data_IF_555078305781
#
_entry.id   IF_555078305781
#
_cell.length_a   1.000
_cell.length_b   1.000
_cell.length_c   1.000
_cell.angle_alpha   90.00
_cell.angle_beta   90.00
_cell.angle_gamma   90.00
#
_symmetry.space_group_name_H-M   'P 1'
#
loop_
_entity.id
_entity.type
_entity.pdbx_description
1 polymer ?
#
# COMPACT_ATOMS: atom_id res chain seq x y z
N UNK A 1 -16.51 17.69 23.25
CA UNK A 1 -16.41 17.20 22.06
C UNK A 1 -15.19 17.51 21.72
N UNK A 2 -14.00 18.37 22.13
CA UNK A 2 -12.77 18.42 21.68
C UNK A 2 -11.92 17.83 22.46
N UNK A 3 -12.15 17.53 23.88
CA UNK A 3 -11.95 16.45 24.45
C UNK A 3 -11.32 15.00 23.70
N UNK A 4 -12.48 14.74 23.39
CA UNK A 4 -12.96 13.63 22.90
C UNK A 4 -11.67 13.33 21.64
N UNK A 5 -12.22 14.45 20.45
CA UNK A 5 -11.82 14.45 19.27
C UNK A 5 -10.35 14.14 19.56
N UNK A 6 -9.34 15.13 20.88
CA UNK A 6 -8.21 14.96 20.76
C UNK A 6 -7.30 13.57 21.24
N UNK A 7 -8.47 13.48 22.33
CA UNK A 7 -8.01 11.58 22.85
C UNK A 7 -7.75 10.52 21.68
N UNK A 8 -8.78 10.61 20.45
CA UNK A 8 -8.57 9.95 19.45
C UNK A 8 -7.35 9.94 18.30
N UNK A 9 -7.22 11.47 18.60
CA UNK A 9 -5.91 11.79 17.39
C UNK A 9 -4.87 11.00 18.06
N UNK A 10 -4.43 11.51 19.44
CA UNK A 10 -3.69 10.85 20.12
C UNK A 10 -3.39 9.25 20.17
N UNK A 11 -4.17 8.34 20.31
CA UNK A 11 -4.43 6.86 20.39
C UNK A 11 -4.18 6.82 18.84
N UNK A 12 -4.59 7.05 17.84
CA UNK A 12 -3.96 7.22 16.67
C UNK A 12 -2.50 6.98 16.48
N UNK A 13 -1.76 8.43 16.99
CA UNK A 13 -0.48 8.69 16.64
C UNK A 13 0.29 7.85 17.25
N UNK A 14 0.11 7.39 18.54
CA UNK A 14 0.49 6.21 19.07
C UNK A 14 0.37 4.82 18.21
N UNK A 15 -0.70 4.46 18.29
CA UNK A 15 -0.91 3.58 17.05
C UNK A 15 0.33 3.08 15.80
N UNK A 16 0.42 4.42 15.04
CA UNK A 16 1.02 4.89 13.65
C UNK A 16 2.57 4.83 14.10
N UNK A 17 2.78 5.53 15.57
CA UNK A 17 3.95 5.36 16.20
C UNK A 17 4.64 3.35 16.18
N UNK A 18 3.98 2.70 16.49
CA UNK A 18 3.79 1.82 16.89
C UNK A 18 4.00 0.43 15.74
N UNK A 19 3.17 1.10 14.60
CA UNK A 19 3.37 0.53 13.14
C UNK A 19 4.36 1.24 12.27
N UNK A 20 5.00 2.24 12.27
CA UNK A 20 5.63 2.81 12.17
C UNK A 20 7.36 2.47 12.45
N UNK A 21 7.61 1.41 13.64
CA UNK A 21 8.85 1.03 13.56
C UNK A 21 8.88 -0.18 12.82
N UNK A 22 8.00 -1.05 12.49
CA UNK A 22 7.73 -2.15 11.52
C UNK A 22 7.83 -1.96 10.35
N UNK A 23 8.74 -2.92 9.41
CA UNK A 23 8.90 -2.74 7.41
C UNK A 23 7.27 -3.72 7.27
N UNK A 24 6.86 -4.06 8.17
CA UNK A 24 5.24 -4.87 7.66
C UNK A 24 4.42 -3.93 8.07
N UNK A 25 4.17 -2.86 9.14
CA UNK A 25 3.84 -1.62 9.13
C UNK A 25 3.70 -0.85 7.75
N UNK A 26 4.99 -0.72 7.38
CA UNK A 26 4.83 0.56 5.95
C UNK A 26 4.26 -0.19 4.97
N UNK A 27 4.36 -1.64 4.85
CA UNK A 27 3.54 -2.35 3.83
C UNK A 27 1.96 -2.17 3.54
N UNK A 28 1.67 -2.93 5.18
CA UNK A 28 0.04 -2.92 5.24
C UNK A 28 0.32 -1.03 5.02
N UNK A 29 0.58 -0.64 5.86
CA UNK A 29 0.10 1.33 4.95
C UNK A 29 0.34 1.69 3.39
N UNK A 30 1.32 1.66 3.04
CA UNK A 30 1.51 1.21 1.61
C UNK A 30 0.25 0.87 0.71
N UNK A 31 -0.50 -0.03 1.13
CA UNK A 31 -1.51 -1.04 0.23
C UNK A 31 -2.79 -0.35 0.52
N UNK A 32 -3.08 0.00 1.74
CA UNK A 32 -4.28 0.39 2.96
C UNK A 32 -4.38 1.76 1.99
N UNK A 33 -3.48 2.61 1.88
CA UNK A 33 -3.56 3.66 1.27
C UNK A 33 -4.33 3.99 0.00
N UNK A 34 -2.96 3.15 -0.75
CA UNK A 34 -3.17 2.87 -2.44
C UNK A 34 -4.49 2.42 -2.54
N UNK A 35 -5.27 1.23 -1.97
CA UNK A 35 -6.64 1.00 -1.62
C UNK A 35 -7.95 2.14 -1.29
N UNK A 36 -7.24 2.75 -0.36
CA UNK A 36 -8.22 3.51 -0.37
C UNK A 36 -8.13 4.63 -1.14
N UNK A 37 -7.22 5.16 -1.77
CA UNK A 37 -7.02 6.01 -3.03
C UNK A 37 -7.96 5.48 -4.44
N UNK A 38 -8.20 4.06 -4.28
CA UNK A 38 -8.76 3.61 -5.56
C UNK A 38 -10.20 3.36 -5.08
N UNK A 39 -10.83 3.96 -4.06
CA UNK A 39 -12.41 3.93 -4.16
C UNK A 39 -12.70 5.25 -4.69
N UNK A 40 -11.70 6.34 -5.15
CA UNK A 40 -12.32 7.52 -5.35
C UNK A 40 -11.86 7.19 -7.09
N UNK A 41 -11.19 6.41 -7.64
CA UNK A 41 -10.71 6.35 -8.62
C UNK A 41 -11.97 6.38 -9.53
N UNK A 42 -11.53 7.39 -10.97
CA UNK A 42 -13.06 7.19 -11.80
C UNK A 42 -12.21 7.28 -13.17
N UNK A 43 -11.19 6.78 -13.34
CA UNK A 43 -10.66 5.72 -14.94
C UNK A 43 -9.44 4.90 -14.36
N UNK A 44 -9.42 4.27 -15.46
CA UNK A 44 -7.77 3.62 -15.29
C UNK A 44 -6.83 4.58 -15.79
N UNK A 45 -7.09 5.86 -15.86
CA UNK A 45 -5.51 6.75 -15.78
C UNK A 45 -5.66 7.12 -14.15
N UNK A 46 -6.53 7.05 -13.39
CA UNK A 46 -6.74 7.02 -12.23
C UNK A 46 -5.70 5.87 -11.45
N UNK A 47 -6.32 4.95 -12.04
CA UNK A 47 -5.77 3.41 -11.29
C UNK A 47 -4.21 3.66 -11.29
N UNK A 48 -3.72 3.95 -12.82
CA UNK A 48 -2.35 4.16 -13.58
C UNK A 48 -1.43 4.80 -12.42
N UNK A 49 -1.95 5.78 -12.22
CA UNK A 49 -1.48 6.67 -11.31
C UNK A 49 -1.28 6.38 -9.38
N UNK A 50 -2.42 5.80 -9.61
CA UNK A 50 -2.17 5.01 -8.01
C UNK A 50 -1.09 3.90 -7.63
N UNK A 51 -1.51 2.94 -9.23
CA UNK A 51 -0.43 2.32 -9.05
C UNK A 51 1.10 2.46 -9.29
N UNK A 52 1.98 3.81 -10.01
CA UNK A 52 2.96 4.20 -10.13
C UNK A 52 3.26 4.14 -8.33
N UNK A 53 2.49 4.86 -7.77
CA UNK A 53 2.52 5.54 -6.74
C UNK A 53 3.18 4.91 -5.55
N UNK A 54 1.94 2.99 -5.56
CA UNK A 54 2.40 2.61 -4.71
C UNK A 54 3.70 2.27 -5.22
N UNK A 55 4.19 1.89 -6.64
CA UNK A 55 4.97 0.79 -7.02
C UNK A 55 6.22 1.76 -6.34
N UNK A 56 6.44 2.96 -6.27
CA UNK A 56 7.28 3.89 -5.34
C UNK A 56 7.48 3.20 -4.17
N UNK A 57 6.69 3.56 -3.68
CA UNK A 57 6.27 3.67 -2.29
C UNK A 57 6.98 2.34 -1.51
N UNK A 58 6.45 0.96 -2.00
CA UNK A 58 7.25 -0.13 -2.03
C UNK A 58 8.68 -0.01 -2.31
N UNK A 59 9.16 0.82 -3.39
CA UNK A 59 10.66 0.51 -3.18
C UNK A 59 11.48 1.25 -2.10
N UNK A 60 10.50 2.39 -2.00
CA UNK A 60 11.30 2.90 -1.01
C UNK A 60 11.35 2.35 0.39
N UNK A 61 10.54 1.38 0.55
CA UNK A 61 10.63 -0.01 1.65
C UNK A 61 11.53 -0.81 1.72
N UNK A 62 11.63 -0.94 0.53
CA UNK A 62 12.86 -1.92 0.35
C UNK A 62 14.10 -1.55 0.09
N UNK A 63 14.52 -0.11 0.13
CA UNK A 63 15.53 0.39 0.30
C UNK A 63 16.07 0.63 1.36
N UNK A 64 14.74 0.91 2.80
CA UNK A 64 15.17 1.38 3.79
C UNK A 64 15.77 0.08 4.79
N UNK A 65 15.22 -1.05 4.14
CA UNK A 65 15.35 -2.27 5.33
C UNK A 65 15.82 -3.86 4.02
N UNK A 66 17.08 -4.21 4.42
CA UNK A 66 17.43 -5.04 3.63
C UNK A 66 16.77 -6.88 3.97
N UNK A 67 16.45 -6.28 5.12
CA UNK A 67 15.69 -7.76 5.61
C UNK A 67 13.91 -7.95 5.20
N UNK A 68 13.34 -6.66 4.11
CA UNK A 68 12.22 -6.77 3.92
C UNK A 68 11.29 -7.65 3.84
N UNK A 69 12.16 -9.01 3.27
CA UNK A 69 11.40 -10.14 2.51
C UNK A 69 10.64 -10.97 4.18
N UNK A 70 10.95 -10.53 5.08
CA UNK A 70 10.52 -11.18 6.78
C UNK A 70 9.13 -10.29 6.85
N UNK A 71 8.74 -9.60 6.09
CA UNK A 71 8.13 -8.62 6.28
C UNK A 71 6.68 -9.36 5.69
N UNK A 72 6.81 -9.73 4.41
CA UNK A 72 5.76 -10.31 3.70
C UNK A 72 5.50 -11.93 4.06
N UNK A 73 5.97 -12.41 5.21
CA UNK A 73 4.86 -13.56 5.93
C UNK A 73 4.41 -13.49 7.05
N UNK A 74 4.13 -12.03 6.82
CA UNK A 74 3.07 -11.10 7.85
C UNK A 74 1.80 -11.88 7.18
N UNK A 75 0.58 -12.44 7.75
CA UNK A 75 -0.13 -12.14 7.26
C UNK A 75 -1.87 -11.11 7.29
N UNK A 76 -1.39 -10.16 8.07
CA UNK A 76 -1.72 -8.62 7.96
C UNK A 76 -1.06 -7.82 6.53
N UNK A 77 -0.39 -8.33 6.36
CA UNK A 77 0.52 -7.82 4.94
C UNK A 77 0.60 -8.29 3.97
N UNK A 78 0.00 -9.75 4.15
CA UNK A 78 -0.84 -10.28 3.15
C UNK A 78 -2.49 -9.81 2.74
N UNK A 79 -2.89 -9.57 3.84
CA UNK A 79 -4.52 -9.25 3.98
C UNK A 79 -4.20 -8.03 3.29
N UNK A 80 -3.59 -7.25 3.23
CA UNK A 80 -3.50 -5.51 2.95
C UNK A 80 -3.34 -5.97 1.28
N UNK A 81 -2.31 -6.52 0.86
CA UNK A 81 -2.35 -7.06 -0.41
C UNK A 81 -3.50 -7.75 -1.52
N UNK A 82 -3.83 -8.28 -0.77
CA UNK A 82 -5.06 -8.68 -1.03
C UNK A 82 -5.87 -8.27 -1.08
N UNK A 83 -6.48 -7.20 -0.36
CA UNK A 83 -7.50 -6.04 -0.67
C UNK A 83 -7.51 -4.95 -1.91
N UNK A 84 -5.92 -4.84 -1.86
CA UNK A 84 -5.83 -4.21 -3.08
C UNK A 84 -6.11 -4.78 -4.35
N UNK A 85 -5.73 -5.69 -4.40
CA UNK A 85 -5.80 -6.36 -5.37
C UNK A 85 -7.60 -6.70 -6.01
N UNK A 86 -8.19 -6.72 -4.99
CA UNK A 86 -9.60 -7.13 -5.22
C UNK A 86 -10.50 -5.28 -5.53
N UNK A 87 -9.74 -4.40 -4.94
CA UNK A 87 -10.18 -3.50 -4.79
C UNK A 87 -9.65 -2.52 -6.55
N UNK A 88 -8.82 -3.01 -6.59
CA UNK A 88 -8.37 -2.86 -8.17
C UNK A 88 -9.05 -3.46 -9.34
N UNK A 89 -9.10 -4.70 -9.13
CA UNK A 89 -10.11 -5.46 -10.18
C UNK A 89 -11.70 -4.61 -10.24
N UNK A 90 -11.96 -4.22 -8.81
CA UNK A 90 -13.18 -3.49 -9.08
C UNK A 90 -13.00 -2.07 -9.54
N UNK A 91 -12.13 -1.97 -9.83
CA UNK A 91 -11.87 -0.31 -9.99
C UNK A 91 -11.50 0.08 -11.33
N UNK A 92 -11.27 -1.35 -12.34
CA UNK A 92 -10.57 -0.93 -13.47
C UNK A 92 -11.70 -1.69 -14.33
N UNK A 93 -11.61 -1.60 -15.41
CA UNK A 93 -12.23 -2.02 -16.88
C UNK A 93 -11.53 -2.61 -17.90
N UNK A 94 -12.03 -3.92 -18.33
CA UNK A 94 -11.67 -4.02 -20.02
C UNK A 94 -10.36 -5.11 -19.12
N UNK A 95 -10.08 -6.20 -18.23
CA UNK A 95 -8.93 -6.84 -18.22
C UNK A 95 -7.39 -6.02 -17.63
N UNK A 96 -8.09 -4.30 -17.58
CA UNK A 96 -6.72 -3.51 -17.51
C UNK A 96 -6.37 -4.26 -15.87
N UNK A 97 -6.55 -4.46 -14.43
CA UNK A 97 -6.69 -5.07 -13.69
C UNK A 97 -5.43 -5.52 -13.79
N UNK A 98 -5.20 -6.41 -14.80
CA UNK A 98 -4.55 -7.40 -14.97
C UNK A 98 -3.01 -7.18 -15.13
N UNK A 99 -2.77 -6.57 -15.63
CA UNK A 99 -1.34 -5.90 -15.73
C UNK A 99 -0.82 -5.50 -14.27
N UNK A 100 -1.48 -5.00 -13.21
CA UNK A 100 -1.57 -4.21 -12.09
C UNK A 100 -1.46 -5.15 -11.14
N UNK A 101 -1.52 -6.16 -10.76
CA UNK A 101 -2.38 -7.49 -9.93
C UNK A 101 -1.13 -7.71 -9.17
N UNK A 102 0.23 -7.99 -9.76
CA UNK A 102 1.15 -8.32 -9.45
C UNK A 102 1.94 -7.36 -8.54
N UNK A 103 1.48 -5.98 -8.13
CA UNK A 103 2.60 -4.78 -7.33
C UNK A 103 2.71 -5.80 -6.11
N UNK A 104 3.94 -6.27 -5.61
CA UNK A 104 4.56 -7.16 -4.53
C UNK A 104 5.99 -5.88 -4.43
N UNK A 105 7.09 -6.21 -3.29
CA UNK A 105 7.63 -5.35 -3.72
C UNK A 105 9.10 -5.36 -4.01
N UNK A 106 8.87 -7.10 -4.47
CA UNK A 106 9.56 -7.62 -5.64
C UNK A 106 9.31 -7.09 -7.23
N UNK A 107 8.47 -6.79 -7.51
CA UNK A 107 8.04 -6.15 -8.46
C UNK A 107 8.48 -4.52 -9.01
N UNK A 108 8.04 -4.06 -7.51
CA UNK A 108 8.75 -2.82 -7.39
C UNK A 108 9.81 -2.19 -7.89
N UNK A 109 10.77 -3.10 -7.01
CA UNK A 109 12.14 -2.97 -7.07
C UNK A 109 12.40 -3.04 -8.97
N UNK A 110 12.27 -3.71 -9.31
CA UNK A 110 11.99 -4.23 -10.94
C UNK A 110 11.64 -2.69 -11.65
N UNK A 111 10.28 -2.63 -11.59
CA UNK A 111 9.43 -1.36 -11.94
C UNK A 111 10.72 -0.46 -11.78
N UNK A 112 10.90 0.08 -10.85
CA UNK A 112 11.71 1.44 -10.78
C UNK A 112 13.00 1.45 -10.54
N UNK A 113 14.10 0.61 -10.89
CA UNK A 113 15.25 0.32 -11.73
C UNK A 113 15.33 0.27 -13.05
N UNK A 114 14.09 0.22 -13.84
CA UNK A 114 14.17 0.54 -15.25
C UNK A 114 13.55 1.87 -15.66
N UNK A 115 13.30 2.60 -14.93
CA UNK A 115 12.85 3.90 -15.24
C UNK A 115 14.55 4.76 -14.62
#
# INVERSE_FOLDING_TARGET
MKKFFFFQTLLLALFMLMSCSSTSGYFISAYEEATKELESATSNDDCDRIHDKLMHRLYEITQEDPDWEKALEDEDVKKAYQEWNEALKNATTDNHWFFMVFCTPECAIDYCQRK
#
